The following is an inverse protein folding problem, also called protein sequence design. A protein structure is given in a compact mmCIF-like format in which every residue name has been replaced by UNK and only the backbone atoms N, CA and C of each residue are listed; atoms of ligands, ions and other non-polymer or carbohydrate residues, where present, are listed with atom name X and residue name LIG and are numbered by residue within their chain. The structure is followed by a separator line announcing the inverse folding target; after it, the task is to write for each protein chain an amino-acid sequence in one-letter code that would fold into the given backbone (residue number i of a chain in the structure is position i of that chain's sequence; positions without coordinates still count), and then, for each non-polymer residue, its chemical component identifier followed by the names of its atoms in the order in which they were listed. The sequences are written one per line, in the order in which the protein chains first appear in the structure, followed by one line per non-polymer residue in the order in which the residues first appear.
data_IF_156947800336
#
_entry.id   IF_156947800336
#
_cell.length_a   1.000
_cell.length_b   1.000
_cell.length_c   1.000
_cell.angle_alpha   90.00
_cell.angle_beta   90.00
_cell.angle_gamma   90.00
#
_symmetry.space_group_name_H-M   'P 1'
#
loop_
_entity.id
_entity.type
_entity.pdbx_description
1 polymer ?
#
# COMPACT_ATOMS: atom_id res chain seq x y z
N UNK A 1 29.09 -4.03 1.22
CA UNK A 1 28.76 -4.81 0.51
C UNK A 1 27.30 -3.83 -0.58
N UNK A 2 28.34 -2.93 -1.29
CA UNK A 2 27.17 -1.55 -1.69
C UNK A 2 26.33 -2.67 -2.89
N UNK A 3 25.07 -2.07 -2.72
CA UNK A 3 23.78 -2.78 -3.67
C UNK A 3 24.41 -2.61 -5.33
N UNK A 4 25.40 -1.66 -6.26
CA UNK A 4 25.85 -1.89 -7.48
C UNK A 4 26.79 -3.05 -7.91
N UNK A 5 27.16 -3.52 -6.81
CA UNK A 5 27.86 -4.42 -6.71
C UNK A 5 27.15 -5.54 -6.39
N UNK A 6 26.39 -6.05 -5.61
CA UNK A 6 25.13 -7.41 -5.74
C UNK A 6 24.45 -7.11 -7.36
N UNK A 7 23.83 -6.15 -7.79
CA UNK A 7 23.47 -6.42 -8.70
C UNK A 7 24.28 -6.79 -10.32
N UNK A 8 25.80 -6.21 -10.14
CA UNK A 8 26.70 -6.35 -10.77
C UNK A 8 27.00 -8.34 -11.24
N UNK A 9 26.74 -9.01 -9.73
CA UNK A 9 27.02 -9.96 -9.62
C UNK A 9 25.93 -11.02 -9.84
N UNK A 10 24.77 -10.66 -9.91
CA UNK A 10 23.61 -10.95 -9.98
C UNK A 10 23.43 -11.43 -11.49
N UNK A 11 23.54 -10.17 -12.58
CA UNK A 11 23.48 -9.95 -13.38
C UNK A 11 24.30 -10.51 -14.87
N UNK A 12 25.49 -11.38 -14.07
CA UNK A 12 26.19 -12.22 -14.97
C UNK A 12 26.18 -13.82 -14.41
N UNK A 13 25.18 -14.11 -13.62
CA UNK A 13 24.70 -15.68 -13.49
C UNK A 13 23.91 -16.21 -14.57
N UNK A 14 24.05 -17.15 -15.55
CA UNK A 14 23.25 -17.29 -16.53
C UNK A 14 22.22 -18.00 -15.87
N UNK A 15 20.94 -17.73 -15.96
CA UNK A 15 19.63 -18.57 -15.09
C UNK A 15 19.29 -17.84 -14.02
N UNK A 16 19.68 -16.30 -14.22
CA UNK A 16 18.58 -15.46 -13.02
C UNK A 16 17.69 -14.54 -13.97
N UNK A 17 16.79 -15.43 -14.18
CA UNK A 17 15.36 -15.15 -14.66
C UNK A 17 14.83 -14.50 -13.20
N UNK A 18 14.45 -13.12 -12.90
CA UNK A 18 14.18 -12.76 -11.89
C UNK A 18 12.38 -12.78 -12.40
N UNK A 19 11.54 -13.23 -11.29
CA UNK A 19 9.97 -12.93 -11.84
C UNK A 19 10.02 -11.10 -11.92
N UNK A 20 8.81 -11.24 -12.53
CA UNK A 20 7.95 -9.71 -13.04
C UNK A 20 7.99 -9.22 -11.39
N UNK A 21 8.33 -8.38 -11.25
CA UNK A 21 7.52 -7.62 -10.15
C UNK A 21 5.92 -7.18 -9.81
N UNK A 22 5.38 -8.34 -8.67
CA UNK A 22 4.18 -8.01 -8.11
C UNK A 22 3.42 -6.94 -7.94
N UNK A 23 2.11 -6.41 -8.58
CA UNK A 23 1.54 -6.12 -7.63
C UNK A 23 1.26 -5.99 -6.53
N UNK A 24 1.12 -6.93 -5.94
CA UNK A 24 0.31 -7.92 -5.41
C UNK A 24 1.58 -8.09 -4.17
N UNK A 25 0.88 -7.98 -2.56
CA UNK A 25 2.22 -8.40 -1.30
C UNK A 25 1.35 -9.26 -0.29
N UNK A 26 1.76 -10.55 0.30
CA UNK A 26 1.36 -11.41 0.83
C UNK A 26 0.89 -10.78 2.38
N UNK A 27 0.09 -11.26 3.14
CA UNK A 27 -0.31 -10.83 4.20
C UNK A 27 1.26 -10.32 5.33
N UNK A 28 1.96 -11.59 5.10
CA UNK A 28 2.96 -11.37 6.33
C UNK A 28 3.92 -9.95 5.88
N UNK A 29 4.02 -9.48 4.19
CA UNK A 29 4.51 -8.59 3.83
C UNK A 29 3.94 -7.22 4.32
N UNK A 30 2.94 -7.08 4.03
CA UNK A 30 1.88 -6.16 4.62
C UNK A 30 2.42 -5.37 6.00
N UNK A 31 2.76 -6.78 6.72
CA UNK A 31 2.59 -6.34 7.86
C UNK A 31 3.83 -5.92 8.23
N UNK A 32 4.95 -6.02 7.85
CA UNK A 32 6.44 -5.95 7.84
C UNK A 32 6.70 -4.64 7.16
N UNK A 33 6.01 -4.24 6.01
CA UNK A 33 5.94 -3.58 5.36
C UNK A 33 5.46 -1.96 5.70
N UNK A 34 4.08 -2.23 6.76
CA UNK A 34 3.44 -1.51 7.27
C UNK A 34 4.12 -1.20 9.20
N UNK A 35 4.66 -1.81 9.27
CA UNK A 35 4.87 -1.96 10.81
C UNK A 35 3.41 -1.98 11.98
N UNK A 36 1.89 -2.16 11.26
CA UNK A 36 0.55 -2.31 11.45
C UNK A 36 0.35 -3.50 12.37
N UNK A 37 -0.19 -3.35 13.29
CA UNK A 37 -0.59 -4.67 14.35
C UNK A 37 -1.22 -5.68 13.19
N UNK A 38 -1.60 -6.80 13.06
CA UNK A 38 -2.00 -7.80 12.44
C UNK A 38 -3.55 -8.15 12.76
N UNK A 39 -3.62 -7.22 14.38
CA UNK A 39 -5.34 -7.07 14.40
C UNK A 39 -6.01 -5.79 13.56
N UNK A 40 -5.02 -4.48 13.41
CA UNK A 40 -5.87 -3.81 12.97
C UNK A 40 -5.92 -4.14 11.31
N UNK A 41 -4.77 -4.90 11.03
CA UNK A 41 -4.79 -5.16 9.37
C UNK A 41 -6.68 -6.10 9.23
N UNK A 42 -6.37 -6.84 10.19
CA UNK A 42 -7.87 -7.69 10.35
C UNK A 42 -9.14 -6.75 10.02
N UNK A 43 -9.09 -5.72 10.98
CA UNK A 43 -9.98 -4.50 11.59
C UNK A 43 -10.59 -4.07 9.80
N UNK A 44 -9.05 -3.41 9.17
CA UNK A 44 -9.21 -2.60 7.74
C UNK A 44 -10.01 -3.68 6.96
N UNK A 45 -9.83 -4.93 7.02
CA UNK A 45 -10.26 -5.62 5.75
C UNK A 45 -11.49 -5.73 6.33
N UNK A 46 -12.20 -5.80 7.90
CA UNK A 46 -13.53 -6.25 8.36
C UNK A 46 -13.90 -5.02 8.14
N UNK A 47 -13.76 -4.12 7.99
CA UNK A 47 -14.24 -2.73 7.18
C UNK A 47 -14.54 -2.23 5.85
N UNK A 48 -13.35 -3.13 5.32
CA UNK A 48 -13.86 -3.19 3.84
C UNK A 48 -13.03 -2.33 2.96
N UNK A 49 -11.56 -1.17 4.27
CA UNK A 49 -11.44 -0.52 3.78
C UNK A 49 -9.86 -0.52 2.87
N UNK A 50 -9.59 -1.83 3.26
CA UNK A 50 -8.27 -2.43 1.87
C UNK A 50 -9.81 -4.05 1.97
N UNK A 51 -9.30 -4.46 0.52
CA UNK A 51 -9.89 -5.61 0.83
C UNK A 51 -9.02 -6.51 -0.33
N UNK A 52 -8.44 -7.56 0.09
CA UNK A 52 -7.38 -7.96 -0.69
C UNK A 52 -8.25 -9.09 -1.56
N UNK A 53 -7.57 -9.96 -1.96
CA UNK A 53 -7.41 -10.94 -3.03
C UNK A 53 -7.24 -12.04 -2.35
N UNK A 54 -8.00 -13.14 -2.35
CA UNK A 54 -7.57 -14.25 -2.05
C UNK A 54 -6.69 -15.43 -3.35
N UNK A 55 -5.64 -16.07 -2.84
CA UNK A 55 -5.53 -17.44 -3.65
C UNK A 55 -6.45 -18.54 -3.75
N UNK A 56 -5.77 -19.52 -4.05
CA UNK A 56 -6.10 -20.79 -4.51
C UNK A 56 -6.13 -21.65 -3.22
N UNK A 57 -5.23 -21.23 -2.36
CA UNK A 57 -4.94 -21.50 -1.37
C UNK A 57 -5.54 -20.91 0.17
N UNK A 58 -7.00 -19.92 -0.31
CA UNK A 58 -7.31 -19.30 0.82
C UNK A 58 -6.45 -18.14 0.90
N UNK A 59 -5.30 -17.76 0.81
CA UNK A 59 -3.92 -16.85 0.97
C UNK A 59 -4.39 -15.57 0.97
N UNK A 60 -4.46 -14.22 1.55
CA UNK A 60 -4.72 -12.97 0.99
C UNK A 60 -3.68 -12.22 0.24
N UNK A 61 -3.90 -11.63 -0.77
CA UNK A 61 -3.16 -10.73 -1.82
C UNK A 61 -3.70 -9.15 -1.51
N UNK A 62 -2.52 -8.44 -0.98
CA UNK A 62 -2.90 -6.90 -1.01
C UNK A 62 -2.46 -6.27 -1.81
N UNK A 63 -2.96 -5.33 -2.47
CA UNK A 63 -2.13 -4.50 -3.68
C UNK A 63 -1.09 -3.48 -3.01
N UNK A 64 -0.05 -3.13 -3.68
CA UNK A 64 1.42 -2.64 -3.21
C UNK A 64 0.68 -0.83 -2.69
N UNK A 65 -0.52 -0.10 -3.25
CA UNK A 65 -1.17 0.78 -3.03
C UNK A 65 -1.65 1.07 -1.82
N UNK A 66 -2.45 -0.47 -0.92
CA UNK A 66 -2.55 -0.40 0.04
C UNK A 66 -1.94 -0.42 1.05
N UNK A 67 -0.42 -0.66 1.10
CA UNK A 67 0.56 -0.20 1.81
C UNK A 67 0.73 1.34 2.72
N UNK A 68 1.02 1.90 0.98
CA UNK A 68 0.69 3.57 1.49
C UNK A 68 -0.50 3.98 1.72
N UNK A 69 -1.45 3.53 1.45
CA UNK A 69 -2.84 3.98 2.39
C UNK A 69 -2.80 3.74 3.90
N UNK A 70 -1.88 2.31 4.09
CA UNK A 70 -2.19 1.95 5.32
C UNK A 70 -0.93 3.27 6.27
N UNK A 71 0.04 3.31 5.29
CA UNK A 71 1.33 4.46 6.14
C UNK A 71 0.52 5.90 5.90
N UNK A 72 -0.22 5.96 5.43
CA UNK A 72 -0.94 7.49 5.63
C UNK A 72 -1.64 7.56 6.93
N UNK A 73 -2.71 6.28 7.27
CA UNK A 73 -3.66 6.32 8.08
C UNK A 73 -3.18 6.21 9.44
N UNK A 74 -1.56 5.50 9.51
CA UNK A 74 -0.99 5.18 10.76
C UNK A 74 -0.16 6.17 11.25
N UNK A 75 0.05 7.16 10.32
CA UNK A 75 0.66 8.65 10.87
C UNK A 75 -0.50 9.39 11.11
N UNK A 76 -1.83 9.54 10.15
CA UNK A 76 -2.83 10.23 10.35
C UNK A 76 -3.48 9.88 11.91
N UNK A 77 -3.29 8.93 12.54
CA UNK A 77 -3.87 8.28 13.55
C UNK A 77 -3.13 8.94 14.76
N UNK A 78 -1.92 8.65 14.65
CA UNK A 78 -0.84 9.40 15.79
C UNK A 78 -0.84 10.38 15.60
N UNK A 79 -0.87 11.04 14.22
CA UNK A 79 -0.36 12.66 14.73
C UNK A 79 -2.32 13.82 14.94
N UNK A 80 -3.09 12.63 14.87
CA UNK A 80 -4.39 13.49 15.36
C UNK A 80 -4.84 12.96 16.77
N UNK A 81 -4.36 11.86 16.91
CA UNK A 81 -4.77 11.19 18.41
C UNK A 81 -6.61 10.77 17.82
N UNK A 82 -6.93 10.18 16.91
CA UNK A 82 -8.17 9.31 16.37
C UNK A 82 -8.16 8.07 16.26
N UNK A 83 -9.08 7.55 16.47
CA UNK A 83 -9.41 5.66 15.98
C UNK A 83 -8.93 5.83 14.59
N UNK A 84 -8.63 3.98 14.30
CA UNK A 84 -8.57 4.00 12.81
C UNK A 84 -9.64 4.34 11.98
N UNK A 85 -10.65 4.00 12.81
CA UNK A 85 -12.31 4.07 11.75
C UNK A 85 -12.13 5.34 11.65
N UNK A 86 -12.02 6.22 12.50
CA UNK A 86 -12.31 7.33 11.83
C UNK A 86 -11.00 8.14 11.18
N UNK A 87 -9.67 7.51 11.43
CA UNK A 87 -8.71 7.48 10.92
C UNK A 87 -9.06 7.35 8.80
N UNK A 88 -9.63 6.23 8.63
CA UNK A 88 -9.31 5.46 7.59
C UNK A 88 -10.68 6.62 6.81
N UNK A 89 -11.41 6.52 7.78
CA UNK A 89 -12.74 7.56 6.82
C UNK A 89 -11.87 9.39 6.13
N UNK A 90 -10.98 9.99 7.16
CA UNK A 90 -10.40 11.14 6.68
C UNK A 90 -9.59 10.89 5.79
N UNK A 91 -8.65 9.55 5.68
CA UNK A 91 -7.78 9.59 4.16
C UNK A 91 -8.48 9.40 3.34
N UNK A 92 -9.73 9.01 3.23
CA UNK A 92 -10.55 8.43 1.97
C UNK A 92 -10.84 10.55 1.55
N UNK A 93 -11.40 10.67 2.77
CA UNK A 93 -11.79 12.29 2.23
C UNK A 93 -10.81 12.89 1.24
N UNK A 94 -9.54 13.12 2.48
CA UNK A 94 -8.32 13.33 1.72
C UNK A 94 -7.82 13.01 0.33
N UNK A 95 -8.16 11.48 -0.13
CA UNK A 95 -7.79 11.36 -1.52
C UNK A 95 -8.67 12.06 -2.57
N UNK A 96 -10.03 12.17 -1.85
CA UNK A 96 -11.26 12.61 -2.53
C UNK A 96 -10.83 14.29 -3.25
N UNK A 97 -10.62 14.87 -1.73
CA UNK A 97 -10.42 16.08 -2.42
C UNK A 97 -8.74 16.05 -3.30
N UNK A 98 -7.83 15.74 -3.13
CA UNK A 98 -6.74 15.45 -4.18
C UNK A 98 -6.91 14.93 -5.70
N UNK A 99 -8.55 13.90 -6.05
CA UNK A 99 -8.69 13.87 -6.92
C UNK A 99 -9.58 14.94 -7.38
N UNK A 100 -10.16 15.79 -6.71
CA UNK A 100 -11.41 16.81 -6.70
C UNK A 100 -10.17 18.06 -7.40
N UNK A 101 -9.51 18.28 -6.61
CA UNK A 101 -7.88 19.20 -7.03
C UNK A 101 -7.20 19.08 -8.46
N UNK A 102 -7.12 17.64 -8.77
CA UNK A 102 -6.36 17.10 -9.44
C UNK A 102 -7.77 17.35 -11.27
N UNK A 103 -8.66 17.30 -11.12
CA UNK A 103 -9.78 17.60 -11.96
C UNK A 103 -9.76 19.40 -12.23
N UNK A 104 -10.08 19.82 -10.95
CA UNK A 104 -10.35 21.51 -11.19
C UNK A 104 -8.55 22.00 -12.18
N UNK A 105 -7.83 21.41 -11.58
CA UNK A 105 -6.35 22.07 -12.58
C UNK A 105 -6.67 21.61 -14.31
N UNK A 106 -6.86 20.54 -14.54
CA UNK A 106 -6.75 19.60 -15.52
C UNK A 106 -7.84 20.77 -16.20
N UNK A 107 -9.24 20.88 -15.50
CA UNK A 107 -10.52 21.69 -16.45
C UNK A 107 -9.82 22.99 -16.81
N UNK A 108 -9.06 24.15 -15.86
CA UNK A 108 -8.38 24.67 -16.08
C UNK A 108 -7.65 25.15 -17.16
N UNK A 109 -6.92 23.86 -17.49
CA UNK A 109 -5.77 24.15 -18.65
C UNK A 109 -6.73 24.41 -19.88
N UNK A 110 -8.00 23.67 -20.21
CA UNK A 110 -8.94 23.53 -21.34
C UNK A 110 -9.94 25.35 -21.70
N UNK A 111 -9.52 26.21 -20.85
CA UNK A 111 -9.99 27.23 -20.87
C UNK A 111 -8.82 28.41 -20.93
#
# INVERSE_FOLDING_TARGET
MTTRKLQEMLLQQPGLNLPEPSEYVAWAQLVQLTSIEPAEVAELVDLGWISPKKTSAEEYLFRLRDVYRIHKLMRLVKDLDVSFNSGSIIVDLLEKVEELEKEVVELKRLV
#
